data_IF_524922838122
#
_entry.id   IF_524922838122
#
_cell.length_a   1.000
_cell.length_b   1.000
_cell.length_c   1.000
_cell.angle_alpha   90.00
_cell.angle_beta   90.00
_cell.angle_gamma   90.00
#
_symmetry.space_group_name_H-M   'P 1'
#
loop_
_entity.id
_entity.type
_entity.pdbx_description
1 polymer ?
#
# COMPACT_ATOMS: atom_id res chain seq x y z
N UNK A 1 4.62 -22.88 -20.63
CA UNK A 1 5.98 -22.66 -20.05
C UNK A 1 5.96 -21.79 -19.06
N UNK A 2 5.68 -22.51 -17.73
CA UNK A 2 4.96 -21.49 -16.82
C UNK A 2 5.86 -22.14 -15.02
N UNK A 3 5.97 -23.27 -15.08
CA UNK A 3 6.21 -24.02 -14.10
C UNK A 3 7.49 -23.86 -13.51
N UNK A 4 8.16 -23.19 -14.09
CA UNK A 4 9.90 -22.91 -14.18
C UNK A 4 9.98 -21.20 -13.33
N UNK A 5 8.96 -20.84 -14.09
CA UNK A 5 9.14 -19.10 -13.35
C UNK A 5 8.49 -19.13 -12.02
N UNK A 6 7.29 -19.81 -11.95
CA UNK A 6 6.43 -20.01 -10.84
C UNK A 6 7.66 -20.48 -9.35
N UNK A 7 8.03 -21.49 -9.83
CA UNK A 7 9.27 -21.99 -8.68
C UNK A 7 10.22 -20.98 -8.36
N UNK A 8 10.56 -19.77 -9.16
CA UNK A 8 11.59 -19.06 -9.13
C UNK A 8 10.98 -17.43 -7.90
N UNK A 9 9.82 -17.38 -8.81
CA UNK A 9 9.24 -15.94 -7.82
C UNK A 9 8.66 -16.83 -6.51
N UNK A 10 8.20 -17.77 -5.98
CA UNK A 10 7.82 -18.23 -4.59
C UNK A 10 9.26 -18.21 -3.50
N UNK A 11 10.05 -18.92 -4.39
CA UNK A 11 11.33 -19.25 -3.53
C UNK A 11 12.23 -18.04 -3.60
N UNK A 12 12.08 -17.09 -4.29
CA UNK A 12 12.33 -15.42 -3.80
C UNK A 12 11.66 -14.95 -2.98
N UNK A 13 10.11 -14.81 -2.59
CA UNK A 13 9.69 -14.32 -1.81
C UNK A 13 10.31 -14.76 -0.52
N UNK A 14 9.68 -16.40 -0.28
CA UNK A 14 10.13 -16.98 0.93
C UNK A 14 11.58 -16.15 1.35
N UNK A 15 12.96 -16.47 0.58
CA UNK A 15 14.22 -16.12 0.99
C UNK A 15 13.89 -14.37 1.55
N UNK A 16 13.29 -13.64 0.96
CA UNK A 16 13.07 -11.96 1.50
C UNK A 16 12.18 -12.11 2.69
N UNK A 17 11.40 -12.71 2.61
CA UNK A 17 10.51 -13.21 3.92
C UNK A 17 11.18 -13.64 5.29
N UNK A 18 12.41 -14.34 5.03
CA UNK A 18 13.11 -14.59 5.96
C UNK A 18 14.20 -13.46 6.43
N UNK A 19 14.90 -12.56 4.86
CA UNK A 19 15.74 -12.01 4.91
C UNK A 19 15.55 -10.77 5.99
N UNK A 20 14.26 -9.85 5.41
CA UNK A 20 13.59 -8.59 6.46
C UNK A 20 12.76 -8.83 7.33
N UNK A 21 12.29 -10.03 7.65
CA UNK A 21 11.80 -11.11 9.04
C UNK A 21 11.89 -11.97 9.60
N UNK A 22 13.58 -12.04 9.92
CA UNK A 22 14.30 -13.70 10.06
C UNK A 22 13.86 -13.87 11.24
N UNK A 23 12.99 -13.34 12.18
CA UNK A 23 12.04 -13.28 13.81
C UNK A 23 10.66 -13.70 13.06
N UNK A 24 10.60 -14.43 12.29
CA UNK A 24 8.81 -14.47 11.52
C UNK A 24 8.56 -15.92 12.20
N UNK A 25 7.49 -15.57 13.19
CA UNK A 25 7.01 -16.11 14.16
C UNK A 25 5.29 -15.97 14.19
N UNK A 26 4.60 -16.61 15.08
CA UNK A 26 3.47 -16.48 14.98
C UNK A 26 2.70 -15.29 16.03
N UNK A 27 4.27 -15.05 17.34
CA UNK A 27 4.01 -13.93 18.01
C UNK A 27 3.92 -12.85 17.20
N UNK A 28 5.02 -12.23 16.50
CA UNK A 28 5.71 -11.31 15.32
C UNK A 28 4.53 -11.56 14.44
N UNK A 29 3.51 -12.15 14.07
CA UNK A 29 2.52 -11.65 12.73
C UNK A 29 1.67 -11.56 14.16
N UNK A 30 1.37 -11.95 15.06
CA UNK A 30 -0.32 -11.30 15.61
C UNK A 30 0.16 -9.63 16.15
N UNK A 31 1.62 -9.42 16.19
CA UNK A 31 1.87 -7.96 16.46
C UNK A 31 1.18 -7.01 14.67
N UNK A 32 2.18 -8.00 14.01
CA UNK A 32 1.65 -7.03 12.93
C UNK A 32 0.69 -7.02 12.58
N UNK A 33 -0.28 -7.77 12.24
CA UNK A 33 -2.22 -8.06 12.47
C UNK A 33 -2.73 -7.13 13.64
N UNK A 34 -2.33 -6.77 14.83
CA UNK A 34 -2.69 -6.26 15.91
C UNK A 34 -2.62 -4.53 15.61
N UNK A 35 -1.69 -4.09 14.77
CA UNK A 35 -1.21 -2.93 14.27
C UNK A 35 -1.77 -2.73 13.40
N UNK A 36 -2.23 -3.12 12.36
CA UNK A 36 -3.40 -3.09 11.12
C UNK A 36 -4.80 -3.37 11.35
N UNK A 37 -4.98 -4.15 12.77
CA UNK A 37 -6.36 -3.38 13.24
C UNK A 37 -6.19 -2.44 14.21
N UNK A 38 -5.56 -1.86 14.41
CA UNK A 38 -5.55 -0.66 15.19
C UNK A 38 -5.99 0.32 14.15
N UNK A 39 -5.04 0.41 13.33
CA UNK A 39 -4.97 1.41 12.03
C UNK A 39 -6.52 1.39 11.00
N UNK A 40 -7.08 -0.05 11.01
CA UNK A 40 -8.34 0.31 10.35
C UNK A 40 -9.47 0.70 11.60
N UNK A 41 -9.45 0.61 12.54
CA UNK A 41 -10.26 0.99 13.53
C UNK A 41 -10.08 2.85 13.49
N UNK A 42 -8.98 3.56 13.60
CA UNK A 42 -9.22 4.57 13.39
C UNK A 42 -9.26 5.32 11.43
N UNK A 43 -9.31 4.60 10.84
CA UNK A 43 -10.29 4.83 9.58
C UNK A 43 -11.58 4.69 9.74
N UNK A 44 -11.88 3.81 9.75
CA UNK A 44 -13.11 3.56 9.65
C UNK A 44 -14.07 4.21 10.69
N UNK A 45 -13.65 4.62 11.57
CA UNK A 45 -14.06 5.62 12.79
C UNK A 45 -13.82 6.79 12.22
N UNK A 46 -13.21 7.60 11.73
CA UNK A 46 -13.08 8.40 10.76
C UNK A 46 -14.05 8.66 9.24
N UNK A 47 -13.50 7.57 8.90
CA UNK A 47 -14.21 7.81 7.28
C UNK A 47 -15.29 6.62 7.77
N UNK A 48 -16.82 7.46 8.43
CA UNK A 48 -17.71 6.74 8.08
C UNK A 48 -18.77 8.21 8.40
N UNK A 49 -19.64 8.14 7.22
CA UNK A 49 -20.67 8.98 6.79
C UNK A 49 -21.15 10.04 7.42
N UNK A 50 -21.72 9.43 8.75
CA UNK A 50 -22.47 9.48 9.78
C UNK A 50 -21.12 10.70 10.73
N UNK A 51 -20.10 9.94 10.60
CA UNK A 51 -19.08 10.69 11.48
C UNK A 51 -18.29 12.31 11.39
N UNK A 52 -18.07 11.91 9.62
CA UNK A 52 -17.95 13.05 8.62
C UNK A 52 -19.16 13.97 8.52
N UNK A 53 -20.41 13.46 7.92
CA UNK A 53 -21.21 14.75 7.58
C UNK A 53 -21.95 15.14 8.79
N UNK A 54 -22.45 14.44 9.45
CA UNK A 54 -23.74 14.05 10.80
C UNK A 54 -23.35 14.33 12.23
N UNK A 55 -22.15 14.68 13.13
CA UNK A 55 -21.38 14.65 14.09
C UNK A 55 -20.94 15.87 14.41
N UNK A 56 -20.84 16.70 13.25
CA UNK A 56 -20.20 18.18 13.47
C UNK A 56 -18.88 18.12 13.85
N UNK A 57 -18.36 16.94 14.28
CA UNK A 57 -16.93 16.85 14.90
C UNK A 57 -15.83 17.11 13.51
N UNK A 58 -16.05 16.57 12.42
CA UNK A 58 -14.98 17.34 11.54
C UNK A 58 -15.38 17.95 10.84
N UNK A 59 -14.75 19.44 11.01
CA UNK A 59 -14.90 20.74 9.47
C UNK A 59 -13.45 19.94 8.92
N UNK A 60 -12.95 20.09 7.60
CA UNK A 60 -12.45 19.67 6.39
C UNK A 60 -11.14 20.36 6.98
N UNK A 61 -10.83 21.27 7.33
CA UNK A 61 -9.73 22.12 8.55
C UNK A 61 -9.03 20.70 9.07
N UNK A 62 -10.11 20.45 10.55
CA UNK A 62 -9.59 19.15 11.43
C UNK A 62 -8.88 18.11 10.48
N UNK A 63 -9.93 17.39 9.66
CA UNK A 63 -9.89 16.50 8.95
C UNK A 63 -8.10 16.69 8.55
N UNK A 64 -8.15 17.90 7.55
CA UNK A 64 -6.68 17.77 7.39
C UNK A 64 -5.68 17.48 8.36
N UNK A 65 -6.17 18.58 9.47
CA UNK A 65 -4.89 18.22 10.31
C UNK A 65 -4.73 16.92 11.19
N UNK A 66 -5.71 16.45 11.96
CA UNK A 66 -6.03 15.59 12.76
C UNK A 66 -5.77 14.51 12.26
N UNK A 67 -6.39 14.22 10.72
CA UNK A 67 -6.10 12.74 10.27
C UNK A 67 -5.14 13.03 9.43
N UNK A 68 -5.53 13.30 7.68
CA UNK A 68 -4.30 13.38 6.49
C UNK A 68 -3.13 13.34 7.49
N UNK A 69 -2.92 14.14 7.96
CA UNK A 69 -1.40 14.84 8.37
C UNK A 69 -0.96 13.48 9.02
N UNK A 70 -0.97 13.34 10.18
CA UNK A 70 -0.78 12.76 11.36
C UNK A 70 -1.28 11.07 11.38
N UNK A 71 -2.00 10.20 10.36
CA UNK A 71 -2.77 8.59 10.14
C UNK A 71 -1.92 8.24 8.73
N UNK A 72 -2.40 9.12 7.63
CA UNK A 72 -1.74 8.84 6.56
C UNK A 72 -0.19 8.93 5.92
N UNK A 73 0.28 7.45 5.87
CA UNK A 73 1.81 8.00 6.12
C UNK A 73 2.38 8.63 4.92
N UNK A 74 1.65 8.03 3.69
CA UNK A 74 2.02 9.06 2.26
C UNK A 74 2.38 10.40 2.27
N UNK A 75 1.19 10.72 2.99
CA UNK A 75 1.05 12.69 3.69
C UNK A 75 2.14 12.94 4.51
N UNK A 76 2.12 12.03 5.61
CA UNK A 76 3.45 12.58 6.60
C UNK A 76 4.42 12.55 6.26
N UNK A 77 4.80 11.72 5.39
CA UNK A 77 6.05 11.33 4.75
C UNK A 77 6.48 12.29 3.78
N UNK A 78 5.19 13.08 2.83
CA UNK A 78 5.60 14.51 2.20
C UNK A 78 5.56 15.63 2.84
N UNK A 79 5.94 15.16 4.48
CA UNK A 79 6.40 16.63 4.82
C UNK A 79 7.13 17.77 4.31
N UNK A 80 8.02 17.31 3.87
CA UNK A 80 9.22 18.09 3.57
C UNK A 80 9.32 18.96 1.95
N UNK A 81 8.04 18.47 1.56
CA UNK A 81 7.67 18.35 0.08
C UNK A 81 7.10 19.60 0.17
N UNK A 82 6.59 19.90 -1.70
CA UNK A 82 5.16 20.82 -1.62
C UNK A 82 3.95 20.42 -1.75
N UNK A 83 3.73 18.82 -1.17
CA UNK A 83 2.58 18.20 -0.54
C UNK A 83 2.06 19.04 0.96
N UNK A 84 2.30 19.39 1.47
CA UNK A 84 1.82 19.49 3.07
C UNK A 84 1.45 21.06 2.91
N UNK A 85 2.30 22.04 2.13
CA UNK A 85 1.51 23.93 1.41
C UNK A 85 0.72 23.13 0.08
N UNK A 86 0.80 22.57 -0.26
CA UNK A 86 -0.71 22.53 -1.20
C UNK A 86 -2.08 21.54 -0.55
N UNK A 87 -1.50 20.91 0.66
CA UNK A 87 -2.56 20.54 1.18
C UNK A 87 -3.36 21.55 2.33
N UNK A 88 -2.72 22.15 2.89
CA UNK A 88 -2.65 23.31 3.48
C UNK A 88 -3.73 24.59 3.01
N UNK A 89 -3.13 24.44 1.70
CA UNK A 89 -3.85 25.85 0.67
C UNK A 89 -5.51 25.21 0.15
N UNK A 90 -5.44 24.27 -0.12
CA UNK A 90 -6.67 23.56 -1.14
C UNK A 90 -7.92 23.49 0.23
N UNK A 91 -8.80 23.41 -0.31
CA UNK A 91 -10.47 23.25 0.70
C UNK A 91 -10.39 21.97 1.36
N UNK A 92 -10.43 21.69 2.73
CA UNK A 92 -10.68 20.64 3.20
C UNK A 92 -11.56 19.81 2.71
N UNK A 93 -13.00 20.54 2.86
CA UNK A 93 -14.65 20.03 2.60
C UNK A 93 -13.94 19.20 1.63
N UNK A 94 -13.62 19.63 0.01
CA UNK A 94 -13.57 19.18 -1.18
C UNK A 94 -12.54 17.67 -0.82
N UNK A 95 -11.83 17.65 -0.20
CA UNK A 95 -10.53 16.55 0.13
C UNK A 95 -11.38 15.44 0.94
N UNK A 96 -12.57 15.89 1.68
CA UNK A 96 -13.32 15.34 2.49
C UNK A 96 -14.08 14.86 1.45
N UNK A 97 -14.91 15.32 0.34
CA UNK A 97 -15.79 14.65 -0.65
C UNK A 97 -15.20 13.81 -1.22
N UNK A 98 -14.12 13.89 -1.76
CA UNK A 98 -13.00 13.15 -2.70
C UNK A 98 -12.60 11.97 -2.23
N UNK A 99 -12.13 11.89 -0.91
CA UNK A 99 -12.45 10.65 -0.61
C UNK A 99 -13.44 9.64 -0.21
N UNK A 100 -14.54 10.66 0.76
CA UNK A 100 -15.68 9.71 1.04
C UNK A 100 -16.30 9.49 -0.46
N UNK A 101 -16.34 9.96 -1.64
CA UNK A 101 -16.71 9.31 -2.77
C UNK A 101 -15.76 8.15 -3.23
N UNK A 102 -14.43 7.96 -3.00
CA UNK A 102 -14.04 6.89 -2.85
C UNK A 102 -14.60 6.15 -2.01
N UNK A 103 -14.23 5.88 -1.17
CA UNK A 103 -14.54 4.79 0.35
C UNK A 103 -15.74 4.53 -0.25
N UNK A 104 -16.93 5.27 -0.59
CA UNK A 104 -18.21 4.70 -0.77
C UNK A 104 -18.29 3.77 -2.01
N UNK A 105 -17.61 4.35 -2.95
CA UNK A 105 -17.74 3.26 -4.81
C UNK A 105 -16.78 1.77 -4.47
N UNK A 106 -15.82 2.35 -3.48
CA UNK A 106 -15.07 1.29 -2.92
C UNK A 106 -15.87 -0.19 -2.85
N UNK A 107 -17.50 -0.03 -2.38
CA UNK A 107 -18.28 -1.11 -1.74
C UNK A 107 -18.76 -1.17 -2.70
N UNK A 108 -19.06 -1.00 -3.79
CA UNK A 108 -19.67 -0.68 -4.70
C UNK A 108 -19.36 -1.90 -6.24
N UNK A 109 -19.58 -2.28 -7.29
CA UNK A 109 -19.23 -3.40 -8.61
C UNK A 109 -17.97 -1.70 -9.22
N UNK A 110 -17.62 -0.77 -9.06
CA UNK A 110 -16.97 -0.22 -9.82
C UNK A 110 -15.25 -0.64 -9.51
N UNK A 111 -14.74 -0.37 -11.26
CA UNK A 111 -13.52 -0.51 -11.35
C UNK A 111 -12.86 -0.11 -10.25
N UNK A 112 -11.20 -0.82 -9.15
CA UNK A 112 -10.21 -0.50 -8.47
C UNK A 112 -9.98 1.13 -9.39
N UNK A 113 -9.64 1.16 -10.46
CA UNK A 113 -8.96 2.39 -11.40
C UNK A 113 -9.97 3.58 -10.72
N UNK A 114 -11.22 3.28 -11.51
CA UNK A 114 -11.81 4.53 -11.47
C UNK A 114 -12.40 4.53 -9.84
N UNK A 115 -12.11 4.26 -9.11
CA UNK A 115 -12.83 4.18 -7.51
C UNK A 115 -11.36 5.02 -6.70
N UNK A 116 -9.71 4.68 -7.55
CA UNK A 116 -8.76 5.07 -6.70
C UNK A 116 -8.85 6.70 -7.68
N UNK A 117 -9.31 6.90 -8.55
CA UNK A 117 -9.32 8.28 -9.07
C UNK A 117 -10.75 9.42 -9.04
N UNK A 118 -11.46 8.97 -8.12
CA UNK A 118 -12.24 9.74 -7.07
C UNK A 118 -11.79 10.18 -5.98
N UNK A 119 -10.67 9.57 -5.32
CA UNK A 119 -10.38 9.97 -4.16
C UNK A 119 -8.85 10.93 -4.30
N UNK A 120 -9.19 11.13 -5.74
CA UNK A 120 -7.40 12.12 -6.04
C UNK A 120 -7.87 13.49 -6.21
N UNK A 121 -6.52 14.12 -5.69
CA UNK A 121 -6.75 15.54 -5.39
C UNK A 121 -5.57 16.14 -5.64
N UNK A 122 -5.68 17.05 -7.09
CA UNK A 122 -4.33 17.09 -7.37
C UNK A 122 -3.58 18.36 -6.51
N UNK A 123 -1.99 17.55 -6.79
CA UNK A 123 -0.99 17.59 -6.14
C UNK A 123 -1.02 17.64 -3.93
N UNK A 124 -2.33 16.69 -3.70
CA UNK A 124 -2.67 16.62 -2.58
C UNK A 124 -2.81 15.26 -1.99
N UNK A 125 -3.67 14.93 -2.60
CA UNK A 125 -4.18 13.11 -2.73
C UNK A 125 -4.03 12.34 -3.99
N UNK A 126 -1.76 11.77 -3.88
CA UNK A 126 -2.27 10.71 -4.78
C UNK A 126 -2.46 9.61 -4.90
N UNK A 127 -2.17 8.46 -5.81
CA UNK A 127 -1.89 6.98 -5.60
C UNK A 127 -1.90 6.33 -4.40
N UNK A 128 -0.88 6.96 -3.49
CA UNK A 128 0.08 6.08 -2.54
C UNK A 128 -0.70 6.64 -1.44
N UNK A 129 -1.21 8.09 -1.50
CA UNK A 129 -2.21 8.20 -0.23
C UNK A 129 -3.85 7.49 -0.37
N UNK A 130 -4.00 7.26 -1.95
CA UNK A 130 -5.38 7.28 -1.99
C UNK A 130 -5.84 5.66 -1.78
N UNK A 131 -4.35 4.56 -2.27
CA UNK A 131 -4.74 3.43 -2.30
C UNK A 131 -4.28 2.64 -0.09
N UNK A 132 -3.46 3.98 0.11
CA UNK A 132 -3.26 3.38 1.57
C UNK A 132 -5.19 3.80 2.18
N UNK A 133 -5.80 4.92 2.11
CA UNK A 133 -7.36 4.96 2.80
C UNK A 133 -7.30 3.46 2.19
N UNK A 134 -7.66 3.53 1.32
CA UNK A 134 -8.42 2.01 0.57
C UNK A 134 -8.04 0.71 1.44
N UNK A 135 -6.63 0.73 1.30
CA UNK A 135 -6.44 -0.53 1.88
C UNK A 135 -6.39 -0.76 3.37
N UNK A 136 -6.66 0.38 4.34
CA UNK A 136 -7.19 0.59 5.65
C UNK A 136 -8.52 0.57 6.17
N UNK A 137 -9.54 1.08 4.77
CA UNK A 137 -10.56 0.87 4.89
C UNK A 137 -11.30 -0.72 4.77
N UNK A 138 -10.47 -1.07 3.07
CA UNK A 138 -11.22 -2.46 2.79
C UNK A 138 -9.54 -3.43 2.63
N UNK A 139 -9.05 -3.66 3.99
CA UNK A 139 -7.04 -4.47 3.69
C UNK A 139 -7.34 -5.62 2.86
N UNK A 140 -8.83 -6.03 2.55
CA UNK A 140 -8.52 -7.57 2.01
C UNK A 140 -8.57 -7.24 0.19
N UNK A 141 -8.86 -6.19 -0.17
CA UNK A 141 -9.48 -5.54 -1.39
C UNK A 141 -8.72 -5.01 -2.16
N UNK A 142 -8.14 -3.73 -1.60
CA UNK A 142 -6.63 -3.03 -2.33
C UNK A 142 -5.61 -2.96 -1.64
N UNK A 143 -4.98 -3.31 -2.13
CA UNK A 143 -3.10 -3.64 -1.57
C UNK A 143 -2.83 -1.83 -1.70
N UNK A 144 -1.89 -1.42 -0.83
CA UNK A 144 -1.28 -0.10 -0.88
C UNK A 144 -0.15 -0.20 -2.15
N UNK A 145 -0.05 0.78 -2.98
CA UNK A 145 0.64 1.13 -3.97
C UNK A 145 1.17 2.47 -3.96
N UNK A 146 2.64 2.30 -3.57
CA UNK A 146 3.55 3.33 -3.25
C UNK A 146 4.76 2.81 -3.53
N UNK A 147 5.92 3.97 -3.83
CA UNK A 147 7.24 3.86 -4.64
C UNK A 147 7.92 2.81 -3.91
N UNK A 148 7.97 2.35 -2.77
CA UNK A 148 8.43 0.91 -1.95
C UNK A 148 8.05 -0.12 -2.40
N UNK A 149 6.70 -0.26 -2.24
CA UNK A 149 5.66 -1.71 -3.05
C UNK A 149 6.17 -1.66 -4.48
N UNK A 150 5.98 -0.72 -5.14
CA UNK A 150 6.28 -0.95 -6.79
C UNK A 150 7.63 -1.25 -7.01
N UNK A 151 8.52 -0.77 -6.42
CA UNK A 151 10.20 -1.34 -6.13
C UNK A 151 10.16 -3.16 -6.05
N UNK A 152 9.97 -3.58 -4.87
CA UNK A 152 10.01 -4.82 -4.44
C UNK A 152 8.93 -5.42 -5.36
N UNK A 153 7.96 -5.56 -5.95
CA UNK A 153 7.38 -5.93 -7.29
C UNK A 153 8.19 -5.76 -8.55
N UNK A 154 8.77 -4.64 -8.49
CA UNK A 154 9.59 -4.99 -9.68
C UNK A 154 10.50 -5.69 -9.66
N UNK A 155 11.06 -6.17 -8.69
CA UNK A 155 12.39 -7.33 -8.30
C UNK A 155 11.68 -8.56 -8.13
N UNK A 156 10.99 -8.54 -8.07
CA UNK A 156 9.83 -10.00 -7.63
C UNK A 156 9.73 -10.66 -9.29
N UNK A 157 9.15 -9.91 -10.17
CA UNK A 157 8.82 -10.49 -10.78
C UNK A 157 8.77 -9.89 -12.46
N UNK A 158 9.62 -8.48 -12.29
CA UNK A 158 9.92 -8.12 -13.45
C UNK A 158 11.23 -7.76 -13.88
N UNK A 159 12.38 -8.46 -13.02
CA UNK A 159 13.66 -8.54 -12.93
C UNK A 159 14.17 -7.13 -12.17
N UNK A 160 13.60 -6.00 -11.53
CA UNK A 160 13.79 -5.10 -11.30
C UNK A 160 13.46 -3.46 -12.38
N UNK A 161 12.61 -3.87 -13.37
CA UNK A 161 12.08 -2.92 -14.17
C UNK A 161 11.00 -2.63 -13.47
N UNK A 162 11.40 -1.00 -13.02
CA UNK A 162 10.37 -0.43 -12.22
C UNK A 162 9.57 0.14 -12.87
N UNK A 163 9.52 0.48 -14.38
CA UNK A 163 9.18 0.93 -15.86
C UNK A 163 7.69 0.43 -15.84
N UNK A 164 8.04 -1.27 -15.80
CA UNK A 164 6.80 -1.92 -15.98
C UNK A 164 6.28 -1.83 -15.24
N UNK A 165 6.81 -2.00 -14.02
CA UNK A 165 5.50 -1.70 -12.83
C UNK A 165 4.52 -0.12 -13.08
N UNK A 166 5.48 0.86 -13.39
CA UNK A 166 4.78 2.06 -12.96
C UNK A 166 3.60 2.24 -14.45
N UNK A 167 3.71 1.02 -14.99
CA UNK A 167 2.39 1.05 -16.94
C UNK A 167 1.33 0.62 -16.38
N UNK A 168 1.48 -0.31 -14.98
CA UNK A 168 0.46 -1.46 -14.45
C UNK A 168 -1.10 -0.49 -14.43
N UNK A 169 -2.33 -0.71 -14.77
CA UNK A 169 -3.27 0.12 -14.05
C UNK A 169 -3.61 -0.59 -12.97
N UNK A 170 -3.75 -0.06 -11.86
CA UNK A 170 -4.19 -0.09 -10.18
C UNK A 170 -5.25 -1.46 -10.10
N UNK A 171 -6.52 -1.88 -11.32
CA UNK A 171 -6.64 -3.15 -11.45
C UNK A 171 -5.30 -4.57 -11.44
N UNK A 172 -4.57 -4.30 -12.35
CA UNK A 172 -3.58 -5.06 -12.70
C UNK A 172 -2.39 -5.01 -11.75
N UNK A 173 -2.40 -4.13 -11.07
CA UNK A 173 -1.49 -4.18 -9.34
C UNK A 173 -2.14 -4.81 -8.69
N UNK A 174 -3.48 -4.62 -8.36
CA UNK A 174 -3.93 -5.70 -7.38
C UNK A 174 -3.91 -6.96 -8.05
N UNK A 175 -4.02 -7.40 -8.99
CA UNK A 175 -3.77 -8.82 -9.76
C UNK A 175 -2.71 -9.61 -9.04
N UNK A 176 -1.58 -9.07 -9.59
CA UNK A 176 -0.22 -9.08 -8.82
C UNK A 176 0.42 -9.26 -7.27
N UNK A 177 -0.53 -8.35 -6.63
CA UNK A 177 -0.23 -8.34 -5.15
C UNK A 177 -1.16 -9.09 -4.25
N UNK A 178 -2.32 -9.87 -5.26
CA UNK A 178 -2.78 -11.15 -4.85
C UNK A 178 -2.42 -12.23 -5.15
N UNK A 179 -1.64 -12.13 -6.17
CA UNK A 179 -1.24 -13.49 -6.59
C UNK A 179 0.00 -14.02 -5.73
N UNK A 180 0.97 -12.94 -5.54
CA UNK A 180 1.85 -13.24 -4.21
C UNK A 180 1.35 -12.64 -3.25
N UNK A 181 0.52 -12.56 -2.46
CA UNK A 181 -0.39 -12.55 -1.37
C UNK A 181 -0.30 -14.17 -1.26
N UNK A 182 -1.15 -15.16 -2.09
CA UNK A 182 -2.03 -16.27 -1.85
C UNK A 182 0.16 -17.19 -1.80
N UNK A 183 0.72 -16.71 -2.46
CA UNK A 183 2.05 -17.66 -2.31
C UNK A 183 2.68 -17.27 -1.29
N UNK A 184 2.27 -16.16 0.08
CA UNK A 184 3.00 -15.61 0.88
C UNK A 184 2.06 -16.82 1.74
N UNK A 185 1.12 -16.63 1.40
CA UNK A 185 0.05 -17.58 2.19
C UNK A 185 0.69 -19.14 2.44
N UNK A 186 0.77 -19.79 1.48
CA UNK A 186 1.27 -21.19 1.47
C UNK A 186 2.47 -21.05 1.97
N UNK A 187 3.35 -20.52 1.41
CA UNK A 187 4.77 -20.71 2.70
C UNK A 187 4.68 -20.29 3.79
N UNK A 188 3.69 -19.23 4.82
CA UNK A 188 3.10 -19.10 5.96
C UNK A 188 2.78 -20.59 6.80
N UNK A 189 1.82 -21.52 5.78
CA UNK A 189 1.18 -22.33 5.95
C UNK A 189 1.79 -23.35 6.17
N UNK A 190 2.68 -23.72 5.07
CA UNK A 190 3.90 -24.80 5.38
C UNK A 190 4.86 -24.71 6.43
N UNK A 191 4.74 -23.45 6.97
CA UNK A 191 5.74 -23.34 8.06
C UNK A 191 4.66 -23.41 9.55
N UNK A 192 3.74 -23.78 9.43
CA UNK A 192 2.64 -24.12 10.13
C UNK A 192 2.46 -22.33 10.94
N UNK A 193 2.62 -21.67 10.66
CA UNK A 193 2.44 -20.20 10.60
C UNK A 193 0.39 -19.86 10.11
N UNK A 194 -0.53 -18.86 10.80
CA UNK A 194 -1.62 -18.71 10.60
C UNK A 194 -1.74 -17.07 10.77
N UNK A 195 -1.85 -16.93 9.46
CA UNK A 195 -2.18 -15.32 8.68
C UNK A 195 -4.20 -14.88 8.82
N UNK A 196 -4.23 -14.18 9.34
CA UNK A 196 -5.78 -13.65 8.79
C UNK A 196 -5.45 -13.17 7.38
N UNK A 197 -6.82 -13.71 6.86
CA UNK A 197 -7.03 -12.89 4.79
C UNK A 197 -6.57 -11.47 5.13
N UNK A 198 -7.45 -10.73 6.06
CA UNK A 198 -7.29 -9.16 6.22
C UNK A 198 -5.73 -8.52 6.54
N UNK A 199 -4.84 -9.54 6.76
CA UNK A 199 -3.51 -9.23 7.08
C UNK A 199 -2.64 -9.44 5.90
N UNK A 200 -2.78 -10.05 4.91
CA UNK A 200 -1.70 -10.72 4.00
C UNK A 200 -1.47 -9.51 3.26
N UNK A 201 -2.33 -8.76 2.45
CA UNK A 201 -1.90 -8.03 1.43
C UNK A 201 -1.07 -6.88 2.49
N UNK A 202 -1.29 -6.91 3.88
CA UNK A 202 -0.51 -5.48 4.80
C UNK A 202 0.91 -6.06 5.42
N UNK A 203 1.10 -7.27 5.05
CA UNK A 203 2.25 -8.80 5.40
C UNK A 203 2.96 -8.13 4.43
N UNK A 204 2.55 -8.19 2.79
CA UNK A 204 3.56 -8.51 2.34
C UNK A 204 3.84 -7.26 1.57
N UNK A 205 2.86 -6.26 1.67
CA UNK A 205 3.62 -4.60 1.43
C UNK A 205 4.51 -4.58 2.16
N UNK A 206 4.77 -4.60 3.84
CA UNK A 206 5.83 -4.58 4.74
C UNK A 206 7.13 -5.36 4.10
N UNK A 207 6.89 -6.70 3.76
CA UNK A 207 8.31 -7.56 2.78
C UNK A 207 8.61 -6.64 1.70
N UNK A 208 7.85 -6.20 1.28
CA UNK A 208 8.18 -5.85 -0.16
C UNK A 208 8.83 -3.93 -0.08
N UNK A 209 8.52 -4.07 1.33
CA UNK A 209 8.88 -2.01 1.73
C UNK A 209 10.22 -2.18 1.74
N UNK A 210 10.93 -3.57 3.16
CA UNK A 210 11.69 -3.65 3.70
C UNK A 210 12.60 -3.82 2.28
N UNK A 211 12.28 -4.50 1.82
CA UNK A 211 13.51 -5.18 0.63
C UNK A 211 14.04 -3.98 -0.23
N UNK A 212 12.84 -3.26 -0.28
CA UNK A 212 13.37 -1.72 -1.01
C UNK A 212 14.38 -1.01 -0.41
N UNK A 213 14.23 -1.40 0.89
CA UNK A 213 15.52 -0.58 1.89
C UNK A 213 16.63 -1.36 2.30
N UNK A 214 16.68 -2.28 1.36
CA UNK A 214 17.74 -3.25 1.74
C UNK A 214 19.11 -2.93 0.65
N UNK A 215 20.28 -2.35 1.72
CA UNK A 215 21.44 -2.27 0.83
C UNK A 215 21.94 -2.53 -0.61
N UNK A 216 21.63 -4.13 -0.12
CA UNK A 216 21.91 -5.09 -1.50
C UNK A 216 21.33 -4.87 -2.80
N UNK A 217 20.17 -4.85 -2.54
CA UNK A 217 19.10 -4.72 -3.60
C UNK A 217 19.49 -3.16 -4.31
N UNK A 218 20.01 -2.27 -3.78
CA UNK A 218 20.11 -1.09 -4.39
C UNK A 218 21.35 -0.97 -5.03
N UNK A 219 21.99 -1.54 -4.55
CA UNK A 219 23.02 -1.62 -5.76
C UNK A 219 23.23 -2.52 -7.12
N UNK A 220 22.16 -3.21 -7.22
CA UNK A 220 21.20 -3.73 -8.59
C UNK A 220 21.14 -2.30 -9.28
N UNK A 221 21.00 -1.17 -8.81
CA UNK A 221 20.20 -0.25 -9.99
C UNK A 221 21.70 1.01 -10.22
N UNK A 222 22.54 1.06 -9.34
CA UNK A 222 23.58 2.00 -9.75
C UNK A 222 24.04 1.02 -11.13
N UNK A 223 24.79 -0.05 -11.39
CA UNK A 223 25.13 -0.98 -12.88
C UNK A 223 24.36 -0.21 -14.35
N UNK A 224 22.88 -0.04 -13.70
CA UNK A 224 22.03 0.58 -14.89
C UNK A 224 22.43 1.81 -15.29
N UNK A 225 22.35 2.80 -14.10
CA UNK A 225 22.54 4.17 -14.31
C UNK A 225 23.98 4.47 -15.02
N UNK A 226 25.01 3.53 -14.85
CA UNK A 226 26.61 3.98 -15.51
C UNK A 226 26.36 3.46 -16.85
N UNK A 227 26.05 2.31 -17.05
CA UNK A 227 25.63 1.64 -18.59
C UNK A 227 24.72 2.39 -19.35
N UNK A 228 23.86 3.07 -19.25
CA UNK A 228 22.80 4.22 -20.13
C UNK A 228 23.84 5.38 -20.18
N UNK A 229 25.07 5.42 -20.11
CA UNK A 229 25.71 7.02 -19.71
C UNK A 229 26.84 7.19 -20.85
N UNK A 230 27.13 5.41 -21.37
CA UNK A 230 28.11 5.18 -22.50
C UNK A 230 27.75 5.07 -23.94
#
# INVERSE_FOLDING_TARGET
MDEKLHLDVSTKLEQWALEVLPELNQQSLDVICKELNSNIEIYRGVLNENVIYCSGEWSGERFKQDFLMTSVLAIREGRQTELWPNLKKTSGDLIVDCIMDMVESAKTSMSPDEVVAKGLVPKVIDVAAATEILHKCYPIKFPMRHKKSEFGLALLLYEGDSTAVNQLSYSEFIVKMNNLAKLLKEILTSRELKIPDNCLLFLLDRILSKVAENPECLEVNKVDEETSKN
#
